data_IF_684152378782
#
_entry.id   IF_684152378782
#
_cell.length_a   1.000
_cell.length_b   1.000
_cell.length_c   1.000
_cell.angle_alpha   90.00
_cell.angle_beta   90.00
_cell.angle_gamma   90.00
#
_symmetry.space_group_name_H-M   'P 1'
#
loop_
_entity.id
_entity.type
_entity.pdbx_description
1 polymer ?
#
# COMPACT_ATOMS: atom_id res chain seq x y z
N UNK A 1 9.16 -24.83 1.58
CA UNK A 1 9.00 -23.03 1.56
C UNK A 1 8.15 -22.66 1.32
N UNK A 2 7.32 -22.12 1.79
CA UNK A 2 5.90 -21.85 2.00
C UNK A 2 5.86 -20.93 1.00
N UNK A 3 4.96 -20.70 -0.35
CA UNK A 3 4.70 -20.01 -1.22
C UNK A 3 3.05 -19.30 -0.50
N UNK A 4 2.67 -19.29 0.23
CA UNK A 4 1.50 -18.46 1.13
C UNK A 4 1.22 -17.16 1.00
N UNK A 5 0.61 -16.67 -0.07
CA UNK A 5 0.67 -15.24 -0.55
C UNK A 5 -0.67 -15.27 -0.43
N UNK A 6 -1.27 -15.39 0.80
CA UNK A 6 -2.70 -15.31 1.08
C UNK A 6 -3.56 -14.03 0.94
N UNK A 7 -2.44 -12.99 1.13
CA UNK A 7 -2.73 -11.61 1.20
C UNK A 7 -3.12 -11.01 -0.34
N UNK A 8 -2.56 -11.93 -1.28
CA UNK A 8 -3.06 -11.07 -3.19
C UNK A 8 -4.94 -11.43 -2.86
N UNK A 9 -5.02 -12.95 -2.57
CA UNK A 9 -6.74 -13.14 -2.74
C UNK A 9 -7.58 -12.17 -2.38
N UNK A 10 -7.37 -11.12 -1.25
CA UNK A 10 -8.60 -9.89 -1.49
C UNK A 10 -8.77 -8.94 -1.89
N UNK A 11 -7.24 -8.88 -2.96
CA UNK A 11 -7.55 -8.22 -4.49
C UNK A 11 -8.27 -8.09 -5.51
N UNK A 12 -8.73 -9.46 -5.20
CA UNK A 12 -9.74 -10.48 -6.71
C UNK A 12 -11.19 -10.54 -6.09
N UNK A 13 -11.31 -10.52 -4.89
CA UNK A 13 -12.68 -10.25 -4.63
C UNK A 13 -13.37 -9.11 -4.84
N UNK A 14 -15.08 -8.96 -4.55
CA UNK A 14 -15.83 -8.14 -4.52
C UNK A 14 -16.03 -7.13 -3.32
N UNK A 15 -15.21 -7.91 -1.96
CA UNK A 15 -14.92 -7.03 -0.89
C UNK A 15 -13.36 -6.77 -0.32
N UNK A 16 -13.20 -5.88 -1.16
CA UNK A 16 -11.36 -5.82 -1.11
C UNK A 16 -11.32 -5.46 0.01
N UNK A 17 -11.52 -5.44 1.34
CA UNK A 17 -11.80 -4.80 2.59
C UNK A 17 -9.96 -5.12 3.03
N UNK A 18 -9.35 -4.78 3.39
CA UNK A 18 -8.03 -4.99 4.27
C UNK A 18 -8.18 -4.53 5.50
N UNK A 19 -8.55 -5.10 7.21
CA UNK A 19 -8.56 -4.41 8.34
C UNK A 19 -7.07 -4.77 9.05
N UNK A 20 -6.09 -3.83 9.15
CA UNK A 20 -4.70 -4.36 10.04
C UNK A 20 -5.12 -3.90 11.16
N UNK A 21 -5.72 -4.05 12.32
CA UNK A 21 -5.69 -3.99 13.83
C UNK A 21 -4.65 -3.71 14.56
N UNK A 22 -3.52 -4.29 14.53
CA UNK A 22 -2.44 -4.42 15.12
C UNK A 22 -1.77 -3.02 16.08
N UNK A 23 -0.85 -3.41 17.15
CA UNK A 23 -0.71 -2.20 18.08
C UNK A 23 -0.12 -1.00 17.61
N UNK A 24 0.53 0.12 18.58
CA UNK A 24 1.15 1.44 17.93
C UNK A 24 2.31 0.98 17.45
N UNK A 25 3.08 1.79 16.74
CA UNK A 25 4.44 1.37 16.37
C UNK A 25 4.37 0.19 15.21
N UNK A 26 3.45 -0.76 14.61
CA UNK A 26 3.39 -1.84 13.92
C UNK A 26 4.09 -1.56 12.38
N UNK A 27 4.06 -0.08 12.42
CA UNK A 27 4.59 0.55 10.96
C UNK A 27 3.37 0.23 9.87
N UNK A 28 1.82 0.07 10.28
CA UNK A 28 0.59 0.38 9.19
C UNK A 28 0.50 1.77 8.64
N UNK A 29 0.87 3.06 8.86
CA UNK A 29 0.78 3.84 8.53
C UNK A 29 2.16 4.13 7.24
N UNK A 30 3.28 3.20 7.50
CA UNK A 30 4.47 2.69 6.62
C UNK A 30 3.84 2.10 5.30
N UNK A 31 3.42 0.83 5.86
CA UNK A 31 2.52 -0.23 4.60
C UNK A 31 1.78 0.79 4.02
N UNK A 32 0.77 1.86 4.48
CA UNK A 32 -0.35 2.24 3.71
C UNK A 32 0.56 3.29 3.25
N UNK A 33 1.37 3.83 3.05
CA UNK A 33 1.94 4.75 2.30
C UNK A 33 2.51 4.08 1.18
N UNK A 34 3.26 3.06 1.45
CA UNK A 34 4.22 2.30 0.84
C UNK A 34 3.28 1.57 -0.36
N UNK A 35 1.74 1.22 -0.17
CA UNK A 35 1.01 0.86 -1.17
C UNK A 35 0.77 2.71 -2.32
N UNK A 36 0.10 2.79 -1.46
CA UNK A 36 -0.21 4.64 -2.30
C UNK A 36 1.06 4.99 -2.85
N UNK A 37 2.07 4.92 -2.68
CA UNK A 37 3.56 5.18 -3.67
C UNK A 37 3.28 4.16 -4.79
N UNK A 38 2.67 2.52 -4.40
CA UNK A 38 2.83 2.04 -5.26
C UNK A 38 1.46 2.03 -6.41
N UNK A 39 0.64 2.52 -6.07
CA UNK A 39 -0.32 2.13 -6.70
C UNK A 39 -1.09 3.51 -7.42
N UNK A 40 -0.42 4.57 -7.00
CA UNK A 40 -0.77 5.76 -7.21
C UNK A 40 -0.31 6.20 -8.25
N UNK A 41 -0.98 6.69 -9.60
CA UNK A 41 -0.95 7.72 -11.17
C UNK A 41 0.00 8.68 -10.91
N UNK A 42 -0.36 9.72 -9.58
CA UNK A 42 0.19 10.97 -9.70
C UNK A 42 1.72 11.18 -9.19
N UNK A 43 2.41 9.87 -9.02
CA UNK A 43 3.82 9.92 -8.67
C UNK A 43 4.79 8.66 -9.67
N UNK A 44 5.84 9.10 -10.21
CA UNK A 44 6.53 8.15 -10.82
C UNK A 44 7.41 7.20 -9.66
N UNK A 45 6.73 6.29 -8.99
CA UNK A 45 7.30 5.69 -8.09
C UNK A 45 8.64 4.59 -8.02
N UNK A 46 8.76 4.12 -9.69
CA UNK A 46 9.88 3.78 -10.09
C UNK A 46 11.19 3.57 -9.47
N UNK A 47 11.39 4.43 -9.64
CA UNK A 47 13.08 4.96 -8.53
C UNK A 47 12.94 4.15 -7.30
N UNK A 48 11.95 4.26 -6.30
CA UNK A 48 11.57 4.51 -5.11
C UNK A 48 11.70 2.74 -4.98
N UNK A 49 11.00 2.15 -6.12
CA UNK A 49 11.34 0.79 -5.40
C UNK A 49 11.89 -0.53 -6.57
N UNK A 50 12.84 0.27 -7.22
CA UNK A 50 14.05 -0.40 -8.24
C UNK A 50 15.26 -1.15 -7.36
N UNK A 51 15.40 -1.05 -6.45
CA UNK A 51 16.23 -1.64 -5.30
C UNK A 51 15.58 -2.65 -4.34
N UNK A 52 14.55 -2.97 -4.09
CA UNK A 52 14.31 -3.62 -3.35
C UNK A 52 13.02 -4.90 -3.92
N UNK A 53 13.26 -6.33 -2.80
CA UNK A 53 12.50 -7.44 -3.27
C UNK A 53 11.20 -7.54 -4.52
N UNK A 54 10.54 -6.51 -4.31
CA UNK A 54 9.83 -6.38 -5.50
C UNK A 54 9.59 -6.11 -6.77
N UNK A 55 10.99 -5.30 -6.87
CA UNK A 55 11.03 -5.17 -8.10
C UNK A 55 11.40 -6.40 -9.42
N UNK A 56 11.30 -7.46 -8.69
CA UNK A 56 12.15 -8.47 -8.94
C UNK A 56 10.93 -9.85 -9.40
N UNK A 57 9.75 -9.54 -8.92
CA UNK A 57 8.42 -10.00 -8.95
C UNK A 57 7.78 -9.23 -10.59
N UNK A 58 7.57 -10.35 -11.74
CA UNK A 58 7.25 -10.20 -13.13
C UNK A 58 5.65 -9.65 -13.08
N UNK A 59 4.63 -9.67 -11.94
CA UNK A 59 3.79 -8.69 -11.79
C UNK A 59 4.33 -6.97 -11.12
N UNK A 60 5.48 -6.84 -10.82
CA UNK A 60 5.42 -5.65 -10.42
C UNK A 60 5.08 -4.16 -11.56
N UNK A 61 5.59 -4.42 -12.56
CA UNK A 61 5.29 -3.25 -13.78
C UNK A 61 3.49 -3.30 -13.72
N UNK A 62 2.81 -4.75 -13.43
CA UNK A 62 1.84 -4.90 -14.21
C UNK A 62 0.80 -3.48 -13.74
N UNK A 63 0.76 -3.26 -12.15
CA UNK A 63 -0.23 -2.53 -11.32
C UNK A 63 0.62 -0.82 -10.92
N UNK A 64 1.54 -1.00 -11.24
CA UNK A 64 2.56 0.37 -10.69
C UNK A 64 2.12 1.35 -11.43
N UNK A 65 2.04 2.41 -10.57
CA UNK A 65 1.07 3.77 -11.03
C UNK A 65 0.52 3.54 -11.97
N UNK A 66 -1.23 3.24 -11.80
CA UNK A 66 -2.38 3.09 -12.65
C UNK A 66 -3.31 3.45 -12.13
N UNK A 67 -3.69 3.50 -11.13
CA UNK A 67 -5.09 3.75 -10.26
C UNK A 67 -4.66 5.42 -9.54
N UNK A 68 -5.90 5.83 -9.48
CA UNK A 68 -6.32 6.41 -8.45
C UNK A 68 -6.81 6.34 -7.16
N UNK A 69 -6.08 6.61 -6.50
CA UNK A 69 -5.61 6.45 -4.84
C UNK A 69 -6.16 7.07 -3.90
N UNK A 70 -7.27 6.92 -3.28
CA UNK A 70 -7.65 7.86 -1.68
C UNK A 70 -7.24 7.88 -0.53
N UNK A 71 -6.12 8.67 -0.31
CA UNK A 71 -5.75 8.39 0.91
C UNK A 71 -6.12 9.24 2.02
N UNK A 72 -7.07 8.41 3.34
CA UNK A 72 -7.38 9.19 4.44
C UNK A 72 -6.14 9.14 5.59
N UNK A 73 -5.80 9.82 6.03
CA UNK A 73 -5.14 10.13 6.98
C UNK A 73 -6.10 10.20 8.66
N UNK A 74 -6.67 9.63 9.26
CA UNK A 74 -7.62 10.01 10.26
C UNK A 74 -6.83 10.64 11.30
N UNK A 75 -5.63 10.25 11.77
CA UNK A 75 -4.64 10.37 12.69
C UNK A 75 -4.24 11.79 12.63
N UNK A 76 -3.69 12.31 11.34
CA UNK A 76 -3.51 13.30 10.81
C UNK A 76 -4.65 14.58 11.10
N UNK A 77 -5.55 14.24 10.73
CA UNK A 77 -6.95 15.27 10.85
C UNK A 77 -7.39 15.36 12.02
N UNK A 78 -7.67 14.44 12.52
CA UNK A 78 -7.65 14.58 14.42
C UNK A 78 -6.05 15.55 15.13
N UNK A 79 -4.97 15.67 14.40
CA UNK A 79 -4.29 16.54 14.94
C UNK A 79 -4.61 17.63 14.35
N UNK A 80 -5.32 18.07 13.46
CA UNK A 80 -5.28 19.08 12.88
C UNK A 80 -6.22 20.24 13.62
N UNK A 81 -7.40 19.74 14.21
CA UNK A 81 -8.50 19.96 14.38
C UNK A 81 -7.81 20.17 16.33
N UNK A 82 -7.28 20.23 17.02
CA UNK A 82 -6.54 20.36 18.01
C UNK A 82 -5.67 21.54 18.43
N UNK A 83 -5.57 22.53 16.98
CA UNK A 83 -4.78 23.27 16.78
C UNK A 83 -6.05 24.99 16.25
#
# INVERSE_FOLDING_TARGET
MPTDCSALRVLESESKYVCVSRPRRFGKSIAAKMLVAYYSKGCDSKDLFKNLSISKQPSFAKYMNQYDVIRLDIQWMYSVSEN
#
